data_IF_913586913755
#
_entry.id   IF_913586913755
#
_cell.length_a   1.000
_cell.length_b   1.000
_cell.length_c   1.000
_cell.angle_alpha   90.00
_cell.angle_beta   90.00
_cell.angle_gamma   90.00
#
_symmetry.space_group_name_H-M   'P 1'
#
loop_
_entity.id
_entity.type
_entity.pdbx_description
1 polymer ?
#
# COMPACT_ATOMS: atom_id res chain seq x y z
N UNK A 1 13.25 -36.02 -5.85
CA UNK A 1 12.16 -35.08 -5.95
C UNK A 1 11.74 -33.83 -6.93
N UNK A 2 11.03 -33.50 -7.59
CA UNK A 2 11.09 -32.78 -8.99
C UNK A 2 10.87 -31.36 -8.30
N UNK A 3 11.68 -30.70 -9.40
CA UNK A 3 11.77 -29.33 -8.57
C UNK A 3 10.96 -28.43 -9.26
N UNK A 4 10.34 -27.04 -8.51
CA UNK A 4 9.35 -26.04 -9.08
C UNK A 4 9.34 -26.43 -10.45
N UNK A 5 10.09 -26.21 -11.87
CA UNK A 5 10.30 -26.42 -12.95
C UNK A 5 10.10 -27.69 -12.91
N UNK A 6 9.92 -28.85 -12.83
CA UNK A 6 9.29 -29.91 -13.56
C UNK A 6 7.61 -30.29 -13.33
N UNK A 7 7.25 -29.06 -12.90
CA UNK A 7 5.76 -29.21 -12.98
C UNK A 7 5.22 -27.83 -14.22
N UNK A 8 4.49 -28.47 -14.73
CA UNK A 8 4.08 -27.47 -15.88
C UNK A 8 3.08 -26.42 -16.11
N UNK A 9 2.35 -27.23 -14.39
CA UNK A 9 1.39 -26.16 -13.97
C UNK A 9 1.31 -26.61 -12.21
N UNK A 10 0.49 -25.43 -11.50
CA UNK A 10 0.47 -25.67 -10.19
C UNK A 10 -0.30 -26.67 -9.49
N UNK A 11 -1.37 -26.59 -10.13
CA UNK A 11 -2.36 -28.04 -10.13
C UNK A 11 -1.87 -29.71 -10.27
N UNK A 12 -0.88 -29.58 -10.98
CA UNK A 12 0.07 -31.14 -10.95
C UNK A 12 1.17 -31.07 -9.55
N UNK A 13 1.47 -30.05 -9.09
CA UNK A 13 1.92 -30.20 -8.17
C UNK A 13 1.44 -29.98 -6.99
N UNK A 14 0.25 -29.66 -6.87
CA UNK A 14 -0.70 -29.95 -5.41
C UNK A 14 -1.11 -30.93 -5.59
N UNK A 15 -1.48 -31.72 -6.62
CA UNK A 15 -2.12 -33.12 -6.90
C UNK A 15 -0.95 -34.55 -6.12
N UNK A 16 0.21 -34.04 -6.73
CA UNK A 16 1.84 -34.67 -6.51
C UNK A 16 2.10 -34.41 -4.43
N UNK A 17 1.64 -33.05 -3.87
CA UNK A 17 1.73 -33.30 -2.74
C UNK A 17 0.55 -34.23 -1.75
N UNK A 18 -0.61 -33.77 -2.44
CA UNK A 18 -1.71 -34.74 -1.56
C UNK A 18 -1.73 -36.37 -1.78
N UNK A 19 -1.01 -36.53 -3.01
CA UNK A 19 -0.61 -37.86 -3.44
C UNK A 19 0.43 -38.31 -2.71
N UNK A 20 1.01 -37.55 -1.97
CA UNK A 20 2.37 -37.60 -0.93
C UNK A 20 2.00 -37.71 0.54
N UNK A 21 1.32 -37.40 0.66
CA UNK A 21 0.48 -37.08 2.23
C UNK A 21 1.46 -35.76 2.51
N UNK A 22 1.96 -34.57 1.47
CA UNK A 22 2.60 -33.86 2.51
C UNK A 22 1.91 -32.60 2.25
N UNK A 23 2.21 -32.05 3.18
CA UNK A 23 1.25 -30.54 4.00
C UNK A 23 1.68 -29.75 2.70
N UNK A 24 0.29 -29.30 2.44
CA UNK A 24 0.27 -27.71 1.75
C UNK A 24 1.21 -26.77 2.30
N UNK A 25 1.92 -26.08 2.22
CA UNK A 25 2.75 -24.69 2.42
C UNK A 25 2.83 -23.95 1.26
N UNK A 26 2.75 -22.46 1.44
CA UNK A 26 3.49 -21.17 0.14
C UNK A 26 4.45 -20.61 1.35
N UNK A 27 5.60 -20.56 0.63
CA UNK A 27 6.28 -20.34 1.68
C UNK A 27 6.15 -18.65 0.71
N UNK A 28 6.47 -17.24 1.37
CA UNK A 28 6.27 -16.13 0.54
C UNK A 28 7.51 -15.12 1.41
N UNK A 29 8.86 -15.22 1.21
CA UNK A 29 9.45 -14.40 2.01
C UNK A 29 10.71 -13.01 1.67
N UNK A 30 10.07 -12.10 1.92
CA UNK A 30 10.98 -10.71 1.38
C UNK A 30 12.04 -10.58 2.59
N UNK A 31 12.99 -10.59 2.79
CA UNK A 31 14.27 -10.23 3.47
C UNK A 31 13.83 -11.05 4.77
N UNK A 32 13.70 -10.70 5.63
CA UNK A 32 13.85 -11.32 7.22
C UNK A 32 12.10 -11.44 7.50
N UNK A 33 11.31 -11.16 6.38
CA UNK A 33 9.86 -11.28 7.07
C UNK A 33 9.48 -12.59 5.79
N UNK A 34 8.78 -13.13 6.53
CA UNK A 34 7.83 -14.42 5.71
C UNK A 34 6.45 -14.82 6.12
N UNK A 35 5.58 -15.10 5.08
CA UNK A 35 4.43 -15.57 5.40
C UNK A 35 4.44 -16.90 4.80
N UNK A 36 3.60 -18.16 5.23
CA UNK A 36 3.16 -19.58 5.11
C UNK A 36 2.02 -19.43 4.71
N UNK A 37 1.73 -19.88 3.65
CA UNK A 37 -0.18 -19.86 2.93
C UNK A 37 -0.37 -21.34 3.48
N UNK A 38 -1.21 -21.74 3.94
CA UNK A 38 -1.88 -22.93 4.00
C UNK A 38 -3.27 -23.27 3.98
N UNK A 39 -3.88 -24.48 3.73
CA UNK A 39 -5.40 -24.93 3.39
C UNK A 39 -5.92 -24.91 4.70
N UNK A 40 -5.70 -25.21 5.60
CA UNK A 40 -6.39 -25.48 7.16
C UNK A 40 -5.34 -24.98 8.35
N UNK A 41 -5.94 -25.00 9.41
CA UNK A 41 -5.41 -24.56 11.15
C UNK A 41 -4.01 -25.71 11.30
N UNK A 42 -5.03 -26.64 11.25
CA UNK A 42 -4.11 -27.87 11.93
C UNK A 42 -2.50 -27.84 10.58
N UNK A 43 -2.66 -27.67 9.48
CA UNK A 43 -1.38 -27.60 8.64
C UNK A 43 -0.60 -25.99 8.99
N UNK A 44 -1.17 -24.75 9.47
CA UNK A 44 -0.59 -23.77 9.81
C UNK A 44 -0.06 -24.55 11.46
N UNK A 45 -0.92 -24.63 12.12
CA UNK A 45 -0.05 -25.46 13.55
C UNK A 45 1.38 -26.11 13.48
N UNK A 46 0.61 -27.17 12.33
CA UNK A 46 2.56 -28.03 12.16
C UNK A 46 3.67 -27.39 11.35
N UNK A 47 3.25 -26.43 10.57
CA UNK A 47 3.98 -25.86 10.18
C UNK A 47 5.12 -24.59 10.82
N UNK A 48 4.67 -23.79 11.89
CA UNK A 48 4.61 -23.03 13.00
C UNK A 48 5.58 -24.39 13.97
N UNK A 49 5.46 -24.98 14.17
CA UNK A 49 6.01 -26.13 15.33
C UNK A 49 7.07 -26.82 14.50
N UNK A 50 6.92 -26.89 13.13
CA UNK A 50 8.40 -27.44 12.34
C UNK A 50 9.52 -26.41 11.90
N UNK A 51 9.03 -25.23 11.85
CA UNK A 51 9.86 -24.03 11.39
C UNK A 51 10.41 -23.87 12.69
N UNK A 52 9.46 -23.34 13.99
CA UNK A 52 10.49 -23.26 15.02
C UNK A 52 11.49 -24.75 15.65
N UNK A 53 11.21 -25.61 15.43
CA UNK A 53 12.53 -26.57 15.60
C UNK A 53 13.05 -26.89 14.57
N UNK A 54 13.25 -26.02 13.17
CA UNK A 54 14.30 -26.08 12.12
C UNK A 54 15.16 -25.07 13.23
N UNK A 55 14.52 -24.11 12.71
CA UNK A 55 15.19 -22.49 12.95
C UNK A 55 16.24 -22.89 14.37
N UNK A 56 15.27 -23.30 15.58
CA UNK A 56 15.94 -23.60 16.51
C UNK A 56 17.32 -24.53 16.65
N UNK A 57 17.22 -25.77 15.95
CA UNK A 57 18.23 -26.85 16.19
C UNK A 57 19.55 -26.48 14.61
N UNK A 58 18.99 -25.35 13.38
CA UNK A 58 20.20 -25.80 12.53
C UNK A 58 20.68 -24.27 12.52
N UNK A 59 19.87 -23.16 13.23
CA UNK A 59 20.47 -21.51 13.25
C UNK A 59 20.43 -21.26 14.55
N UNK A 60 20.11 -21.63 15.50
CA UNK A 60 19.80 -20.90 16.78
C UNK A 60 18.97 -20.19 16.71
N UNK A 61 18.22 -20.06 16.18
CA UNK A 61 17.13 -18.45 15.90
C UNK A 61 15.98 -19.56 16.91
N UNK A 62 15.03 -18.39 17.42
CA UNK A 62 13.62 -18.65 18.01
C UNK A 62 12.42 -17.40 16.96
N UNK A 63 11.71 -18.05 16.82
CA UNK A 63 10.58 -17.55 16.42
C UNK A 63 10.13 -16.59 17.34
N UNK A 64 9.41 -15.20 17.30
CA UNK A 64 9.28 -14.49 18.24
C UNK A 64 7.21 -14.51 18.12
N UNK A 65 7.28 -15.05 19.38
CA UNK A 65 5.69 -15.38 19.72
C UNK A 65 4.45 -14.21 19.30
N UNK A 66 5.09 -12.67 19.59
CA UNK A 66 4.21 -11.67 19.48
C UNK A 66 4.32 -11.83 17.83
N UNK A 67 5.38 -11.59 16.90
CA UNK A 67 5.41 -11.79 16.10
C UNK A 67 4.87 -13.03 15.04
N UNK A 68 4.84 -13.91 15.20
CA UNK A 68 4.35 -15.28 14.83
C UNK A 68 3.07 -15.83 14.94
N UNK A 69 2.28 -15.24 14.14
CA UNK A 69 1.14 -15.15 14.16
C UNK A 69 0.18 -16.03 13.23
N UNK A 70 -0.63 -16.92 13.49
CA UNK A 70 -1.96 -18.02 12.77
C UNK A 70 -2.46 -17.47 12.41
N UNK A 71 -3.56 -16.94 11.39
CA UNK A 71 -4.80 -15.91 10.81
C UNK A 71 -5.34 -16.62 9.95
N UNK A 72 -6.76 -17.02 9.90
CA UNK A 72 -7.37 -17.24 9.21
C UNK A 72 -7.55 -16.06 8.05
N UNK A 73 -7.39 -15.38 6.69
CA UNK A 73 -7.42 -14.89 6.40
C UNK A 73 -8.49 -14.26 5.65
N UNK A 74 -9.52 -14.96 5.79
CA UNK A 74 -11.21 -15.30 5.39
C UNK A 74 -11.38 -13.98 6.54
N UNK A 75 -11.37 -13.95 7.54
CA UNK A 75 -11.82 -13.58 8.61
C UNK A 75 -10.83 -11.93 9.45
N UNK A 76 -9.92 -12.27 8.91
CA UNK A 76 -8.94 -11.10 9.62
C UNK A 76 -8.19 -10.83 8.31
N UNK A 77 -7.32 -9.50 8.25
CA UNK A 77 -6.32 -8.89 7.78
C UNK A 77 -5.17 -9.45 8.18
N UNK A 78 -3.96 -9.94 7.28
CA UNK A 78 -2.77 -10.04 7.75
C UNK A 78 -2.17 -8.94 7.15
N UNK A 79 -0.80 -8.58 8.05
CA UNK A 79 -0.04 -7.27 7.78
C UNK A 79 1.43 -7.89 7.04
N UNK A 80 1.75 -7.70 5.59
CA UNK A 80 2.92 -8.06 5.13
C UNK A 80 3.65 -7.05 3.97
N UNK A 81 4.80 -6.24 4.23
CA UNK A 81 5.48 -5.49 3.44
C UNK A 81 4.76 -4.21 3.66
N UNK A 82 4.07 -3.64 4.68
CA UNK A 82 3.13 -2.24 4.82
C UNK A 82 1.51 -2.54 4.04
N UNK A 83 1.59 -3.75 3.53
CA UNK A 83 0.21 -3.86 3.21
C UNK A 83 -0.17 -4.66 4.03
N UNK A 84 -1.81 -4.90 3.75
CA UNK A 84 -3.10 -5.73 4.78
C UNK A 84 -3.73 -6.66 3.53
N UNK A 85 -3.71 -7.80 3.88
CA UNK A 85 -4.00 -8.77 2.81
C UNK A 85 -5.55 -9.44 3.60
N UNK A 86 -6.40 -9.69 3.00
CA UNK A 86 -7.83 -10.37 3.29
C UNK A 86 -8.32 -10.91 2.34
N UNK A 87 -8.78 -12.24 2.17
CA UNK A 87 -9.94 -12.97 1.27
C UNK A 87 -11.28 -12.61 1.77
N UNK A 88 -12.00 -11.80 0.08
CA UNK A 88 -13.57 -11.72 0.84
C UNK A 88 -14.17 -12.09 -0.33
N UNK A 89 -15.59 -12.41 -0.26
CA UNK A 89 -16.38 -13.15 -1.08
C UNK A 89 -16.38 -12.22 -2.47
N UNK A 90 -16.45 -12.65 -3.87
CA UNK A 90 -16.32 -12.57 -4.89
C UNK A 90 -16.60 -12.98 -6.25
N UNK A 91 -16.45 -12.92 -7.63
CA UNK A 91 -17.34 -14.06 -8.30
C UNK A 91 -15.94 -14.74 -9.28
N UNK A 92 -15.18 -15.03 -8.19
CA UNK A 92 -13.80 -16.54 -8.62
C UNK A 92 -14.62 -17.65 -8.42
N UNK A 93 -13.78 -18.73 -9.19
CA UNK A 93 -14.29 -19.86 -9.01
C UNK A 93 -14.83 -20.80 -7.62
N UNK A 94 -13.60 -20.12 -6.40
CA UNK A 94 -13.54 -20.52 -5.17
C UNK A 94 -14.64 -19.61 -4.32
N UNK A 95 -15.26 -18.72 -4.89
CA UNK A 95 -15.87 -18.06 -4.53
C UNK A 95 -15.49 -16.31 -3.20
N UNK A 96 -14.40 -16.37 -3.40
CA UNK A 96 -13.09 -15.33 -3.23
C UNK A 96 -12.28 -15.18 -3.93
N UNK A 97 -12.00 -13.67 -3.26
CA UNK A 97 -11.19 -12.96 -4.18
C UNK A 97 -9.86 -12.18 -3.32
N UNK A 98 -8.98 -12.14 -3.59
CA UNK A 98 -7.85 -11.34 -2.76
C UNK A 98 -8.22 -9.87 -2.68
N UNK A 99 -8.26 -8.77 -1.74
CA UNK A 99 -8.06 -7.85 -0.94
C UNK A 99 -6.89 -7.17 -0.47
N UNK A 100 -6.34 -5.89 -1.56
CA UNK A 100 -4.69 -5.81 -1.15
C UNK A 100 -5.52 -4.46 -0.65
N UNK A 101 -4.90 -4.05 0.46
CA UNK A 101 -4.92 -2.13 0.99
C UNK A 101 -3.72 -2.10 1.40
N UNK A 102 -3.13 -0.45 1.65
CA UNK A 102 -2.11 0.08 2.19
C UNK A 102 -1.88 -0.32 3.90
N UNK A 103 -1.11 -0.58 4.32
CA UNK A 103 -1.20 -0.94 6.08
C UNK A 103 -1.85 0.30 6.40
N UNK A 104 -2.87 0.07 7.18
CA UNK A 104 -3.87 1.44 7.49
C UNK A 104 -3.22 2.42 8.57
N UNK A 105 -2.19 1.87 9.38
CA UNK A 105 -1.64 2.54 10.39
C UNK A 105 -0.25 2.86 9.95
N UNK A 106 0.13 2.33 8.83
CA UNK A 106 1.66 2.66 7.96
C UNK A 106 1.03 4.57 7.02
N UNK A 107 0.03 4.16 7.13
CA UNK A 107 -0.79 5.28 5.57
C UNK A 107 -0.92 6.18 6.31
N UNK A 108 -1.55 6.16 7.64
CA UNK A 108 -2.06 6.67 8.70
C UNK A 108 -1.32 8.33 9.17
N UNK A 109 -0.21 7.22 9.54
CA UNK A 109 1.13 8.22 9.91
C UNK A 109 1.96 9.01 8.75
N UNK A 110 2.30 8.44 7.92
CA UNK A 110 2.39 9.31 6.41
C UNK A 110 1.68 10.26 6.06
N UNK A 111 -0.09 10.08 5.99
CA UNK A 111 -0.51 11.17 5.64
C UNK A 111 -0.45 12.23 6.77
N UNK A 112 -0.65 11.91 8.09
CA UNK A 112 -0.68 13.05 9.01
C UNK A 112 0.79 14.01 8.83
N UNK A 113 2.16 12.97 8.90
CA UNK A 113 2.84 13.72 8.60
C UNK A 113 3.22 14.61 7.14
N UNK A 114 2.57 14.41 6.04
CA UNK A 114 2.39 15.49 4.92
C UNK A 114 1.51 16.46 5.18
N UNK A 115 0.49 15.92 6.24
CA UNK A 115 -0.77 16.90 6.92
C UNK A 115 0.32 18.23 7.69
N UNK A 116 1.27 18.08 8.61
CA UNK A 116 2.05 18.34 9.35
C UNK A 116 3.01 19.51 8.51
N UNK A 117 3.32 18.90 7.38
CA UNK A 117 4.33 19.17 6.70
C UNK A 117 3.66 20.66 5.63
N UNK A 118 2.47 20.40 5.14
CA UNK A 118 1.66 21.91 5.01
C UNK A 118 1.26 22.76 5.84
N UNK A 119 0.56 21.89 7.12
CA UNK A 119 0.08 23.09 8.01
C UNK A 119 1.55 23.96 8.18
N UNK A 120 2.85 23.49 8.47
CA UNK A 120 4.58 23.75 8.67
C UNK A 120 4.99 25.11 7.65
N UNK A 121 3.76 25.06 6.34
CA UNK A 121 4.17 25.91 5.48
C UNK A 121 4.21 27.42 6.24
N UNK A 122 5.27 28.61 5.65
CA UNK A 122 5.09 29.94 6.36
C UNK A 122 4.10 30.52 5.56
N UNK A 123 3.66 31.56 6.24
CA UNK A 123 2.15 32.40 5.69
C UNK A 123 2.81 33.25 4.35
N UNK A 124 4.37 33.54 5.07
CA UNK A 124 5.25 34.70 4.34
C UNK A 124 5.99 34.36 3.45
N UNK A 125 6.02 33.18 2.79
CA UNK A 125 6.39 32.65 1.57
C UNK A 125 6.42 33.20 0.20
N UNK A 126 7.06 33.39 0.06
CA UNK A 126 7.01 34.38 -1.49
C UNK A 126 6.43 33.03 -2.82
N UNK A 127 6.09 33.78 -3.63
CA UNK A 127 5.10 32.64 -4.52
C UNK A 127 6.07 31.48 -5.13
N UNK A 128 7.31 31.71 -5.39
CA UNK A 128 8.54 30.83 -5.80
C UNK A 128 8.78 29.63 -4.59
N UNK A 129 9.18 30.07 -3.18
CA UNK A 129 9.17 29.50 -2.32
C UNK A 129 8.11 28.27 -1.85
N UNK A 130 6.70 28.96 -1.97
CA UNK A 130 5.49 28.70 -2.27
C UNK A 130 5.74 27.47 -3.24
N UNK A 131 5.90 27.66 -4.41
CA UNK A 131 5.94 26.38 -5.75
C UNK A 131 6.86 25.62 -4.75
N UNK A 132 8.46 25.51 -4.65
CA UNK A 132 9.34 24.55 -3.79
C UNK A 132 8.54 23.84 -3.07
N UNK A 133 7.97 24.21 -2.38
CA UNK A 133 7.44 23.76 -1.27
C UNK A 133 6.25 22.62 -1.59
N UNK A 134 5.31 22.83 -2.90
CA UNK A 134 4.01 22.54 -3.12
C UNK A 134 4.71 21.09 -3.89
N UNK A 135 5.94 21.21 -4.61
CA UNK A 135 6.56 20.33 -5.50
C UNK A 135 7.00 19.09 -4.73
N UNK A 136 7.49 19.86 -3.18
CA UNK A 136 8.13 18.77 -2.54
C UNK A 136 7.07 17.70 -1.74
N UNK A 137 6.16 18.41 -1.28
CA UNK A 137 5.07 17.95 -0.78
C UNK A 137 4.12 16.91 -1.71
N UNK A 138 4.10 17.31 -3.30
CA UNK A 138 3.68 16.57 -4.27
C UNK A 138 4.53 15.07 -4.40
N UNK A 139 5.76 15.32 -4.56
CA UNK A 139 6.95 14.42 -4.36
C UNK A 139 6.63 13.48 -3.51
N UNK A 140 6.16 13.38 -2.40
CA UNK A 140 5.97 13.00 -0.87
C UNK A 140 4.43 12.28 -1.75
N UNK A 141 4.11 13.23 -1.68
CA UNK A 141 2.49 11.87 -1.81
C UNK A 141 2.77 11.32 -3.51
N UNK A 142 3.16 11.46 -4.47
CA UNK A 142 3.63 10.52 -5.30
C UNK A 142 4.14 9.32 -4.65
N UNK A 143 5.33 9.58 -3.80
CA UNK A 143 5.80 8.32 -3.51
C UNK A 143 5.05 7.20 -3.16
N UNK A 144 3.80 7.89 -2.22
CA UNK A 144 3.12 7.09 -1.38
C UNK A 144 1.81 6.56 -2.09
N UNK A 145 1.47 7.29 -3.19
CA UNK A 145 0.80 6.72 -4.52
C UNK A 145 1.53 5.83 -5.34
N UNK A 146 2.40 6.11 -5.71
CA UNK A 146 3.55 4.66 -6.36
C UNK A 146 3.64 3.61 -5.54
N UNK A 147 4.21 3.40 -4.25
CA UNK A 147 4.55 2.39 -3.64
C UNK A 147 3.21 1.54 -3.41
N UNK A 148 2.06 2.50 -3.01
CA UNK A 148 0.92 1.35 -3.01
C UNK A 148 0.33 1.27 -4.70
N UNK A 149 0.73 1.38 -5.42
CA UNK A 149 -0.40 1.38 -6.83
C UNK A 149 -1.06 0.02 -7.05
N UNK A 150 -0.17 -1.06 -6.47
CA UNK A 150 -0.54 -2.50 -6.67
C UNK A 150 -1.46 -3.05 -5.64
N UNK A 151 -2.21 -1.93 -4.74
CA UNK A 151 -3.02 -2.45 -4.11
C UNK A 151 -4.59 -2.40 -4.62
N UNK A 152 -5.15 -3.75 -4.88
CA UNK A 152 -6.30 -3.75 -5.22
C UNK A 152 -7.41 -2.77 -5.09
N UNK A 153 -8.00 -2.07 -3.72
CA UNK A 153 -8.32 -1.17 -3.28
C UNK A 153 -7.31 0.13 -2.60
N UNK A 154 -6.29 0.28 -3.47
CA UNK A 154 -5.68 1.40 -2.43
C UNK A 154 -6.25 2.28 -2.75
N UNK A 155 -6.74 3.13 -4.11
CA UNK A 155 -7.70 4.66 -4.41
C UNK A 155 -8.76 4.69 -3.10
N UNK A 156 -9.77 3.66 -2.43
CA UNK A 156 -10.64 4.01 -1.54
C UNK A 156 -9.75 3.87 0.03
N UNK A 157 -8.74 3.63 0.08
CA UNK A 157 -7.91 3.43 1.59
C UNK A 157 -7.96 5.10 1.46
N UNK A 158 -6.98 5.33 0.44
CA UNK A 158 -6.43 6.72 0.74
C UNK A 158 -7.11 8.01 0.19
N UNK A 159 -8.69 7.56 -0.48
CA UNK A 159 -9.27 8.44 -0.50
C UNK A 159 -9.91 9.63 1.05
N UNK A 160 -9.72 8.86 1.72
CA UNK A 160 -10.11 8.98 2.95
C UNK A 160 -9.25 10.62 3.65
N UNK A 161 -8.21 9.91 2.87
CA UNK A 161 -7.00 10.91 3.32
C UNK A 161 -6.58 12.39 2.30
N UNK A 162 -6.94 11.96 1.35
CA UNK A 162 -6.74 12.83 0.23
C UNK A 162 -7.62 14.18 0.53
N UNK A 163 -8.90 13.95 1.12
CA UNK A 163 -9.56 15.22 1.43
C UNK A 163 -9.25 16.16 2.56
N UNK A 164 -8.57 15.44 3.47
CA UNK A 164 -8.07 16.87 4.71
C UNK A 164 -7.41 17.16 4.05
N UNK A 165 -6.11 16.53 2.95
CA UNK A 165 -4.66 16.77 2.99
C UNK A 165 -5.06 18.13 1.48
N UNK A 166 -6.09 18.22 0.74
CA UNK A 166 -6.42 18.55 0.05
C UNK A 166 -7.26 20.29 0.60
N UNK A 167 -7.62 20.04 1.80
CA UNK A 167 -8.28 21.40 2.35
C UNK A 167 -7.03 21.93 3.30
N UNK A 168 -6.60 21.16 3.75
CA UNK A 168 -5.12 21.84 4.55
C UNK A 168 -4.72 23.08 3.45
N UNK A 169 -4.17 21.79 2.28
CA UNK A 169 -3.05 22.69 1.34
C UNK A 169 -4.27 24.06 0.31
N UNK A 170 -5.37 23.98 0.51
CA UNK A 170 -6.33 24.98 0.04
C UNK A 170 -6.33 26.16 0.84
N UNK A 171 -6.26 26.00 2.45
CA UNK A 171 -6.34 26.97 3.58
C UNK A 171 -4.55 27.97 3.09
N UNK A 172 -3.68 26.72 3.03
CA UNK A 172 -2.02 27.36 3.19
C UNK A 172 -2.17 28.35 1.56
N UNK A 173 -3.43 28.35 0.48
CA UNK A 173 -2.92 28.74 -0.74
C UNK A 173 -4.30 30.26 -0.44
N UNK A 174 -4.31 30.28 0.76
CA UNK A 174 -5.74 31.27 0.64
C UNK A 174 -4.72 32.97 0.52
N UNK A 175 -3.77 32.99 1.07
CA UNK A 175 -2.78 34.45 0.77
C UNK A 175 -2.52 34.36 -0.46
N UNK A 176 -2.72 33.59 -0.91
CA UNK A 176 -1.95 33.68 -2.93
C UNK A 176 -3.49 33.83 -4.07
N UNK A 177 -4.33 33.89 -3.21
CA UNK A 177 -5.90 33.77 -4.27
C UNK A 177 -5.72 32.72 -4.94
N UNK A 178 -5.29 30.98 -3.83
CA UNK A 178 -5.06 29.83 -4.71
C UNK A 178 -6.67 29.53 -4.70
N UNK A 179 -6.83 28.65 -5.76
CA UNK A 179 -8.22 28.58 -6.50
C UNK A 179 -8.54 26.22 -6.51
N UNK A 180 -9.54 25.91 -6.94
CA UNK A 180 -9.40 25.01 -7.36
C UNK A 180 -9.43 24.60 -8.62
N UNK A 181 -8.61 24.11 -9.07
CA UNK A 181 -8.52 23.96 -10.52
C UNK A 181 -8.27 22.54 -11.19
N UNK A 182 -9.38 22.37 -11.71
CA UNK A 182 -8.58 20.68 -12.52
C UNK A 182 -7.24 20.17 -12.97
N UNK A 183 -6.69 18.87 -12.39
CA UNK A 183 -6.02 18.46 -12.32
C UNK A 183 -5.17 18.85 -13.79
N UNK A 184 -5.82 18.53 -14.70
CA UNK A 184 -5.42 18.18 -16.15
C UNK A 184 -4.83 19.79 -16.35
N UNK A 185 -5.14 21.36 -16.03
CA UNK A 185 -4.26 22.28 -15.98
C UNK A 185 -3.82 22.62 -15.48
N UNK A 186 -3.12 21.92 -14.44
CA UNK A 186 -1.58 21.79 -13.69
C UNK A 186 -0.69 21.69 -14.30
N UNK A 187 0.56 22.22 -14.37
CA UNK A 187 1.57 22.13 -15.18
C UNK A 187 2.72 21.66 -14.40
N UNK A 188 2.38 21.45 -13.12
CA UNK A 188 3.71 20.85 -12.14
C UNK A 188 2.75 19.47 -11.87
N UNK A 189 2.25 18.56 -12.17
CA UNK A 189 1.92 17.57 -11.95
C UNK A 189 2.82 16.43 -12.93
N UNK A 190 2.87 15.14 -12.71
CA UNK A 190 3.05 14.63 -13.68
C UNK A 190 1.84 14.06 -14.91
N UNK A 191 2.14 13.71 -16.10
CA UNK A 191 1.28 13.57 -17.18
C UNK A 191 0.32 12.41 -16.79
N UNK A 192 0.56 11.36 -15.88
CA UNK A 192 -0.15 10.57 -15.44
C UNK A 192 -1.61 10.74 -14.46
N UNK A 193 -0.91 12.47 -13.77
CA UNK A 193 -1.89 13.09 -12.55
C UNK A 193 -2.77 13.96 -13.86
N UNK A 194 -2.48 14.54 -14.33
CA UNK A 194 -2.83 15.45 -15.48
C UNK A 194 -3.95 14.58 -16.33
N UNK A 195 -4.59 13.48 -16.35
CA UNK A 195 -5.10 13.33 -16.79
C UNK A 195 -6.59 13.06 -16.04
N UNK A 196 -6.77 13.57 -14.50
CA UNK A 196 -8.02 13.80 -13.87
C UNK A 196 -8.34 14.84 -13.99
N UNK A 197 -9.53 14.96 -14.18
CA UNK A 197 -10.40 16.10 -14.12
C UNK A 197 -11.02 16.28 -12.63
N UNK A 198 -10.52 15.74 -11.61
CA UNK A 198 -10.71 16.09 -10.45
C UNK A 198 -10.10 17.69 -10.41
N UNK A 199 -10.65 18.52 -9.39
CA UNK A 199 -9.80 19.74 -8.88
C UNK A 199 -9.44 19.86 -7.89
N UNK A 200 -7.89 20.69 -7.89
CA UNK A 200 -6.98 20.39 -6.97
C UNK A 200 -6.64 21.99 -6.62
N UNK A 201 -6.33 22.28 -5.36
CA UNK A 201 -6.04 23.49 -4.63
C UNK A 201 -4.33 23.72 -6.04
N UNK A 202 -4.65 24.91 -5.61
CA UNK A 202 -3.76 25.44 -6.98
C UNK A 202 -3.92 27.26 -6.98
N UNK A 203 -2.51 27.45 -7.43
CA UNK A 203 -2.35 29.14 -7.35
C UNK A 203 -1.37 29.26 -8.67
N UNK A 204 -2.20 30.73 -9.40
CA UNK A 204 -1.51 30.99 -10.51
C UNK A 204 -0.12 31.99 -10.48
N UNK A 205 0.78 31.06 -11.01
CA UNK A 205 2.22 32.00 -11.36
C UNK A 205 2.00 31.86 -12.21
N UNK A 206 2.87 32.73 -12.91
CA UNK A 206 3.02 34.19 -14.49
C UNK A 206 1.64 33.26 -15.10
N UNK A 207 1.94 32.41 -16.48
CA UNK A 207 0.67 31.90 -16.96
C UNK A 207 0.39 30.50 -16.93
N UNK A 208 1.11 29.62 -15.43
CA UNK A 208 0.90 28.44 -15.20
C UNK A 208 0.04 28.54 -13.52
N UNK A 209 -0.96 27.36 -13.74
CA UNK A 209 -1.33 26.75 -12.71
C UNK A 209 0.10 25.98 -12.00
N UNK A 210 -0.10 25.71 -10.48
CA UNK A 210 0.77 25.21 -9.97
C UNK A 210 -0.25 24.56 -8.52
N UNK A 211 -0.02 23.35 -8.57
CA UNK A 211 -1.18 22.68 -8.02
C UNK A 211 -0.60 21.13 -7.04
N UNK A 212 -1.36 21.24 -5.86
CA UNK A 212 -1.01 19.97 -4.38
C UNK A 212 -1.69 18.93 -5.26
N UNK A 213 -1.01 17.72 -5.81
CA UNK A 213 -1.36 16.51 -5.95
C UNK A 213 -2.36 15.89 -5.04
N UNK A 214 -3.28 14.56 -5.35
CA UNK A 214 -4.21 14.19 -4.68
C UNK A 214 -3.84 12.65 -4.06
N UNK A 215 -4.08 12.54 -3.34
CA UNK A 215 -3.82 11.06 -2.61
C UNK A 215 -4.90 10.11 -3.60
N UNK A 216 -5.83 10.41 -3.95
CA UNK A 216 -7.13 9.76 -4.73
C UNK A 216 -6.55 9.75 -6.30
N UNK A 217 -5.22 10.04 -6.57
CA UNK A 217 -5.06 9.63 -7.93
C UNK A 217 -4.48 8.72 -7.75
N UNK A 218 -4.45 7.41 -6.93
CA UNK A 218 -3.74 6.31 -6.76
C UNK A 218 -4.97 5.22 -7.49
N UNK A 219 -4.83 4.38 -8.57
CA UNK A 219 -5.59 3.40 -9.12
C UNK A 219 -5.89 2.57 -8.30
#
# INVERSE_FOLDING_TARGET
KKTRHQYAHQNGKYAAMRRRALMPGYLIRYADDFVILTDSLAHAESWKARLGAFLQKRMKLTLSPEKTLITDIRKKYIKFIGYEFKMVPGKAKKGYIPRTIPDRDRLKRKADQIASDIKNIPYCYSKEKMIGAINRINSQIRGLIQYHQCCTWGNIAMKKHSRRLQMLAKTRLKQYKGKWIPANQTQNLPRVHQQYKQKIPSIKYRDIYVGFTALSFCR
#
